data_IF_357998082119
#
_entry.id   IF_357998082119
#
_cell.length_a   1.000
_cell.length_b   1.000
_cell.length_c   1.000
_cell.angle_alpha   90.00
_cell.angle_beta   90.00
_cell.angle_gamma   90.00
#
_symmetry.space_group_name_H-M   'P 1'
#
loop_
_entity.id
_entity.type
_entity.pdbx_description
1 polymer ?
#
# COMPACT_ATOMS: atom_id res chain seq x y z
N UNK A 1 -10.66 -10.33 17.42
CA UNK A 1 -10.97 -9.67 16.00
C UNK A 1 -9.85 -10.38 15.53
N UNK A 2 -9.73 -10.50 13.59
CA UNK A 2 -8.98 -10.81 13.06
C UNK A 2 -7.99 -9.24 12.69
N UNK A 3 -6.79 -9.41 12.49
CA UNK A 3 -6.14 -8.15 12.32
C UNK A 3 -6.35 -7.76 10.88
N UNK A 4 -6.19 -6.37 10.57
CA UNK A 4 -6.22 -6.61 9.16
C UNK A 4 -4.95 -6.34 8.48
N UNK A 5 -5.31 -7.09 7.31
CA UNK A 5 -4.03 -7.62 6.29
C UNK A 5 -3.55 -6.12 5.49
N UNK A 6 -1.86 -6.05 5.64
CA UNK A 6 -0.85 -5.04 4.63
C UNK A 6 0.05 -5.80 4.17
N UNK A 7 -0.35 -5.83 2.39
CA UNK A 7 0.43 -5.87 1.49
C UNK A 7 1.65 -5.22 1.63
N UNK A 8 2.76 -5.46 1.31
CA UNK A 8 3.94 -4.47 1.41
C UNK A 8 4.99 -4.84 0.43
N UNK A 9 5.24 -3.78 -1.01
CA UNK A 9 5.61 -3.81 -1.66
C UNK A 9 6.90 -3.35 -1.69
N UNK A 10 8.62 -3.81 -1.94
CA UNK A 10 9.60 -3.03 -1.96
C UNK A 10 10.99 -4.23 -2.08
N UNK A 11 11.27 -3.59 -3.53
CA UNK A 11 12.44 -4.55 -3.48
C UNK A 11 13.77 -4.50 -2.64
N UNK A 12 13.63 -3.59 -1.72
CA UNK A 12 14.85 -3.83 -0.56
C UNK A 12 14.35 -4.32 0.58
N UNK A 13 15.12 -5.50 0.44
CA UNK A 13 14.72 -6.90 1.48
C UNK A 13 15.03 -5.96 2.95
N UNK A 14 15.44 -5.07 3.56
CA UNK A 14 16.16 -4.07 4.58
C UNK A 14 14.57 -3.26 4.58
N UNK A 15 14.25 -2.95 3.71
CA UNK A 15 13.06 -1.86 4.20
C UNK A 15 12.09 -2.76 4.88
N UNK A 16 11.81 -4.10 4.24
CA UNK A 16 10.70 -5.17 4.15
C UNK A 16 10.86 -5.50 5.77
N UNK A 17 11.91 -5.96 6.19
CA UNK A 17 12.36 -5.99 7.40
C UNK A 17 11.59 -5.41 8.00
N UNK A 18 11.85 -4.33 8.42
CA UNK A 18 12.08 -2.68 9.27
C UNK A 18 10.40 -2.90 9.19
N UNK A 19 9.50 -2.84 7.75
CA UNK A 19 8.05 -2.28 7.87
C UNK A 19 7.31 -3.29 8.68
N UNK A 20 7.84 -4.29 8.38
CA UNK A 20 7.37 -5.92 9.07
C UNK A 20 7.50 -5.78 10.47
N UNK A 21 8.51 -5.74 10.82
CA UNK A 21 9.03 -5.35 12.35
C UNK A 21 8.20 -3.80 12.69
N UNK A 22 7.57 -3.13 12.23
CA UNK A 22 6.94 -1.96 12.77
C UNK A 22 5.55 -2.12 12.79
N UNK A 23 5.00 -2.96 12.02
CA UNK A 23 3.59 -3.30 11.61
C UNK A 23 3.11 -4.32 12.31
N UNK A 24 3.67 -5.27 12.80
CA UNK A 24 3.39 -6.76 13.13
C UNK A 24 2.49 -7.37 14.24
N UNK A 25 2.85 -6.06 14.95
CA UNK A 25 2.03 -5.90 16.39
C UNK A 25 0.31 -5.76 16.42
N UNK A 26 -0.05 -4.93 15.23
CA UNK A 26 -1.13 -4.15 15.05
C UNK A 26 -2.00 -4.94 13.52
N UNK A 27 -1.24 -5.19 12.59
CA UNK A 27 -1.72 -5.98 11.31
C UNK A 27 -1.10 -7.46 11.14
N UNK A 28 -1.22 -8.03 10.32
CA UNK A 28 -1.25 -9.15 9.75
C UNK A 28 -0.54 -8.54 7.98
N UNK A 29 1.22 -8.64 8.35
CA UNK A 29 1.79 -8.28 6.98
C UNK A 29 2.59 -9.56 6.23
N UNK A 30 2.22 -9.13 5.37
CA UNK A 30 2.67 -9.85 4.08
C UNK A 30 3.26 -8.39 2.90
N UNK A 31 4.93 -9.51 2.81
CA UNK A 31 5.71 -8.22 2.07
C UNK A 31 6.14 -9.28 0.45
N UNK A 32 6.24 -8.60 -0.18
CA UNK A 32 6.37 -8.99 -1.59
C UNK A 32 7.81 -7.95 -2.21
N UNK A 33 8.96 -8.85 -3.09
CA UNK A 33 10.14 -8.29 -3.16
C UNK A 33 9.29 -6.93 -4.74
N UNK A 34 8.57 -7.33 -5.22
CA UNK A 34 7.93 -6.55 -6.61
C UNK A 34 6.71 -6.27 -6.94
N UNK A 35 6.65 -5.55 -7.85
CA UNK A 35 4.86 -5.77 -8.60
C UNK A 35 4.68 -7.00 -9.06
N UNK A 36 5.25 -7.76 -10.07
CA UNK A 36 4.95 -8.56 -10.68
C UNK A 36 4.32 -9.96 -9.42
N UNK A 37 4.76 -9.86 -8.49
CA UNK A 37 4.90 -10.95 -7.32
C UNK A 37 3.25 -10.46 -6.43
N UNK A 38 3.34 -8.93 -6.75
CA UNK A 38 2.20 -9.02 -5.98
C UNK A 38 1.05 -9.14 -6.61
N UNK A 39 0.95 -9.00 -7.86
CA UNK A 39 -0.38 -8.63 -8.97
C UNK A 39 -0.17 -10.68 -8.85
N UNK A 40 0.49 -11.57 -8.83
CA UNK A 40 -0.07 -12.25 -8.71
C UNK A 40 -0.51 -13.24 -7.09
N UNK A 41 0.11 -12.48 -5.98
CA UNK A 41 -0.79 -12.86 -4.94
C UNK A 41 -1.79 -12.35 -4.95
N UNK A 42 -2.65 -10.97 -5.72
CA UNK A 42 -3.93 -10.39 -6.10
C UNK A 42 -4.67 -11.27 -6.62
N UNK A 43 -3.73 -11.89 -8.01
CA UNK A 43 -4.67 -12.77 -8.53
C UNK A 43 -4.94 -14.11 -7.99
N UNK A 44 -4.87 -14.24 -7.57
CA UNK A 44 -4.60 -15.86 -6.90
C UNK A 44 -5.86 -15.88 -5.21
N UNK A 45 -6.74 -14.57 -5.34
CA UNK A 45 -7.57 -14.49 -4.71
C UNK A 45 -7.46 -13.78 -3.31
N UNK A 46 -6.22 -13.33 -2.90
CA UNK A 46 -5.99 -12.56 -1.80
C UNK A 46 -6.22 -11.15 -2.10
N UNK A 47 -7.05 -10.51 -0.70
CA UNK A 47 -7.16 -9.57 -0.56
C UNK A 47 -6.99 -8.61 0.49
N UNK A 48 -5.93 -7.80 0.53
CA UNK A 48 -5.50 -6.95 1.73
C UNK A 48 -6.29 -5.53 1.78
N UNK A 49 -6.19 -5.31 3.10
CA UNK A 49 -7.19 -4.22 3.02
C UNK A 49 -6.67 -2.84 3.32
N UNK A 50 -4.80 -2.90 2.57
CA UNK A 50 -4.31 -1.78 2.39
C UNK A 50 -3.12 -2.34 1.95
N UNK A 51 -2.10 -1.78 1.16
CA UNK A 51 -1.06 -1.58 0.15
C UNK A 51 -0.38 -0.53 0.67
N UNK A 52 1.24 -1.05 0.40
CA UNK A 52 2.13 -0.06 0.85
C UNK A 52 2.96 -0.38 -0.36
N UNK A 53 3.47 0.24 -1.27
CA UNK A 53 3.89 0.30 -2.45
C UNK A 53 4.98 1.27 -2.80
N UNK A 54 6.43 1.05 -2.96
CA UNK A 54 7.57 1.85 -3.21
C UNK A 54 7.74 2.29 -4.75
N UNK A 55 8.15 3.16 -5.36
CA UNK A 55 7.95 3.39 -6.57
C UNK A 55 8.85 2.99 -7.67
N UNK A 56 10.14 2.97 -6.85
CA UNK A 56 11.55 2.26 -8.16
C UNK A 56 11.56 0.81 -7.35
N UNK A 57 10.80 0.16 -8.42
CA UNK A 57 11.16 -1.43 -8.41
C UNK A 57 11.61 -1.45 -9.96
N UNK A 58 12.34 -2.95 -9.88
CA UNK A 58 12.70 -3.31 -11.50
C UNK A 58 11.57 -3.89 -12.25
N UNK A 59 11.07 -4.02 -13.02
CA UNK A 59 10.32 -4.57 -14.02
C UNK A 59 8.84 -3.76 -14.19
N UNK A 60 8.11 -3.96 -12.99
CA UNK A 60 6.71 -3.33 -12.83
C UNK A 60 6.99 -2.44 -11.66
N UNK A 61 7.15 -0.78 -11.93
CA UNK A 61 7.70 0.27 -11.03
C UNK A 61 6.10 0.63 -10.38
N UNK A 62 6.63 1.35 -9.17
CA UNK A 62 5.16 1.33 -8.27
C UNK A 62 4.13 2.63 -9.44
N UNK A 63 4.54 3.28 -10.52
CA UNK A 63 3.46 4.07 -11.17
C UNK A 63 2.63 2.90 -11.49
N UNK A 64 3.26 1.85 -12.37
CA UNK A 64 2.61 0.88 -13.07
C UNK A 64 1.49 0.03 -12.79
N UNK A 65 2.56 -0.23 -11.49
CA UNK A 65 1.66 -0.99 -10.30
C UNK A 65 0.22 -0.45 -10.16
N UNK A 66 0.06 1.00 -9.89
CA UNK A 66 -1.00 1.61 -9.13
C UNK A 66 -1.86 1.95 -10.04
N UNK A 67 -1.47 2.10 -11.44
CA UNK A 67 -2.41 2.17 -12.16
C UNK A 67 -3.18 1.02 -12.69
N UNK A 68 -2.56 -0.14 -12.68
CA UNK A 68 -3.05 -1.25 -13.47
C UNK A 68 -4.31 -1.91 -11.54
N UNK A 69 -3.88 -1.49 -10.90
CA UNK A 69 -4.95 -1.78 -9.57
C UNK A 69 -6.04 -0.74 -9.91
N UNK A 70 -5.72 0.30 -9.81
CA UNK A 70 -6.63 1.44 -10.13
C UNK A 70 -7.59 1.93 -11.26
N UNK A 71 -6.85 0.68 -12.31
CA UNK A 71 -7.86 0.09 -13.17
C UNK A 71 -8.61 -1.05 -13.55
N UNK A 72 -8.37 -2.13 -12.66
CA UNK A 72 -9.08 -2.92 -12.13
C UNK A 72 -10.36 -2.95 -11.64
N UNK A 73 -11.60 -3.63 -11.61
CA UNK A 73 -12.86 -4.14 -11.52
C UNK A 73 -12.48 -4.64 -10.43
N UNK A 74 -11.79 -5.20 -10.06
CA UNK A 74 -11.52 -6.46 -8.45
C UNK A 74 -10.84 -5.33 -7.33
N UNK A 75 -9.84 -4.80 -7.88
CA UNK A 75 -8.80 -4.34 -6.97
C UNK A 75 -8.98 -2.94 -7.12
N UNK A 76 -9.50 -1.86 -7.35
CA UNK A 76 -9.27 -0.94 -7.16
C UNK A 76 -9.98 0.28 -6.02
N UNK A 77 -10.73 -0.33 -5.69
CA UNK A 77 -10.90 -0.07 -3.79
C UNK A 77 -10.12 -0.38 -3.19
N UNK A 78 -9.33 -1.23 -3.03
CA UNK A 78 -8.00 -1.45 -2.50
C UNK A 78 -7.22 -0.13 -1.97
N UNK A 79 -7.23 0.53 -0.76
CA UNK A 79 -6.12 1.83 -0.38
C UNK A 79 -4.88 1.58 -0.76
N UNK A 80 -4.08 2.44 -1.83
CA UNK A 80 -3.21 1.97 -2.02
C UNK A 80 -1.92 3.38 -1.23
N UNK A 81 -1.09 2.79 -0.42
CA UNK A 81 -0.02 4.13 -0.01
C UNK A 81 1.67 3.41 -0.53
N UNK A 82 1.80 5.07 -0.88
CA UNK A 82 3.09 4.88 -1.71
C UNK A 82 4.37 4.89 -0.48
N UNK A 83 5.10 4.82 -0.45
CA UNK A 83 6.74 4.59 0.38
C UNK A 83 7.57 4.78 -0.58
N UNK A 84 8.35 6.13 -0.67
CA UNK A 84 9.24 6.31 -1.93
C UNK A 84 10.19 7.41 -1.13
N UNK A 85 11.66 7.18 -1.31
CA UNK A 85 12.73 7.67 -0.98
C UNK A 85 12.60 9.69 -2.13
N UNK A 86 11.89 9.89 -3.16
CA UNK A 86 11.29 10.99 -4.10
C UNK A 86 10.56 11.22 -3.60
N UNK A 87 11.12 12.74 -3.43
CA UNK A 87 10.21 14.35 -2.58
C UNK A 87 10.00 15.14 -3.85
N UNK A 88 9.74 14.91 -5.26
CA UNK A 88 9.60 15.53 -6.31
C UNK A 88 8.22 15.86 -6.55
N UNK A 89 7.76 16.90 -6.46
CA UNK A 89 5.85 17.07 -6.20
C UNK A 89 5.22 16.80 -7.23
N UNK A 90 6.19 16.35 -8.72
CA UNK A 90 5.36 16.30 -9.57
C UNK A 90 5.24 14.07 -9.80
N UNK A 91 6.10 13.82 -8.83
CA UNK A 91 5.88 12.22 -8.44
C UNK A 91 5.11 12.15 -7.55
N UNK A 92 4.61 12.30 -7.03
CA UNK A 92 3.42 12.82 -5.59
C UNK A 92 2.07 13.27 -5.98
N UNK A 93 2.22 14.16 -6.97
CA UNK A 93 0.87 14.70 -7.87
C UNK A 93 0.53 13.24 -8.69
N UNK A 94 1.43 12.77 -9.46
CA UNK A 94 1.17 11.74 -10.84
C UNK A 94 0.30 10.58 -9.52
N UNK A 95 1.28 10.37 -8.68
CA UNK A 95 0.72 9.40 -8.03
C UNK A 95 -0.94 9.26 -7.16
N UNK A 96 -1.26 10.41 -6.68
CA UNK A 96 -2.39 11.33 -6.72
C UNK A 96 -3.50 11.17 -7.50
N UNK A 97 -3.14 11.49 -8.86
CA UNK A 97 -3.81 11.15 -10.12
C UNK A 97 -4.00 9.86 -10.54
N UNK A 98 -3.53 8.76 -10.35
CA UNK A 98 -3.33 7.77 -10.33
C UNK A 98 -4.61 6.79 -9.27
N UNK A 99 -4.44 7.27 -8.26
CA UNK A 99 -5.73 7.37 -7.15
C UNK A 99 -4.94 6.58 -5.67
N UNK A 100 -3.84 6.99 -5.94
CA UNK A 100 -2.55 7.05 -4.62
C UNK A 100 -3.44 7.25 -3.24
N UNK A 101 -4.18 6.46 -2.07
CA UNK A 101 -4.35 8.03 -0.87
C UNK A 101 -3.96 8.01 0.05
N UNK A 102 -2.19 7.99 -0.37
CA UNK A 102 -1.73 8.65 0.43
C UNK A 102 -0.09 8.66 0.12
N UNK A 103 0.77 9.31 0.26
CA UNK A 103 2.57 9.71 -0.08
C UNK A 103 3.23 9.67 1.12
N UNK A 104 3.76 8.48 1.28
CA UNK A 104 5.22 8.91 2.41
C UNK A 104 6.61 8.75 2.29
N UNK A 105 7.35 9.59 2.31
CA UNK A 105 8.84 10.12 2.14
C UNK A 105 9.56 9.01 3.19
N UNK A 106 10.74 8.35 2.44
CA UNK A 106 11.57 7.57 2.94
C UNK A 106 12.69 8.50 3.33
N UNK A 107 13.32 8.48 4.49
CA UNK A 107 13.35 7.97 5.51
C UNK A 107 11.80 8.36 6.64
N UNK A 108 11.40 7.29 6.86
CA UNK A 108 9.97 7.47 7.82
C UNK A 108 10.00 7.34 8.85
N UNK A 109 8.87 7.72 9.84
CA UNK A 109 8.69 7.85 11.34
C UNK A 109 7.97 6.53 11.51
N UNK A 110 7.82 5.32 12.19
CA UNK A 110 7.15 3.91 11.91
C UNK A 110 5.83 4.58 12.64
N UNK A 111 6.02 5.29 13.57
CA UNK A 111 4.67 6.03 14.58
C UNK A 111 3.67 6.44 13.43
N UNK A 112 4.46 7.48 12.58
CA UNK A 112 3.14 8.15 11.45
C UNK A 112 2.86 7.18 10.66
N UNK A 113 3.64 6.28 10.18
CA UNK A 113 3.33 5.44 9.55
C UNK A 113 1.88 4.62 9.87
N UNK A 114 1.82 3.87 11.19
CA UNK A 114 0.93 3.46 11.72
C UNK A 114 -0.14 3.83 11.92
N UNK A 115 0.10 5.26 12.49
CA UNK A 115 -1.00 6.64 12.18
C UNK A 115 -2.05 6.84 11.47
N UNK A 116 -1.11 6.60 9.52
CA UNK A 116 -1.64 6.68 8.72
C UNK A 116 -2.57 5.60 8.17
N UNK A 117 -1.68 4.78 8.32
CA UNK A 117 -2.58 3.58 8.26
C UNK A 117 -3.92 3.14 8.72
N UNK A 118 -4.09 3.77 10.31
CA UNK A 118 -4.98 3.44 10.55
C UNK A 118 -6.49 4.50 10.52
N UNK A 119 -5.67 5.56 10.51
CA UNK A 119 -6.76 6.55 9.62
C UNK A 119 -7.40 6.06 8.44
N UNK A 120 -6.42 5.21 7.60
CA UNK A 120 -7.30 5.30 5.95
C UNK A 120 -7.89 3.83 6.37
N UNK A 121 -7.57 3.15 6.78
CA UNK A 121 -8.75 2.03 7.25
C UNK A 121 -9.93 2.40 8.15
N UNK A 122 -9.76 3.17 8.91
CA UNK A 122 -11.20 4.34 9.51
C UNK A 122 -12.20 4.73 8.51
N UNK A 123 -11.78 5.47 7.64
CA UNK A 123 -12.45 6.47 6.46
C UNK A 123 -12.80 5.03 5.77
N UNK A 124 -12.37 3.55 5.48
CA UNK A 124 -12.42 3.07 4.72
C UNK A 124 -14.04 2.10 5.35
N UNK A 125 -13.85 2.05 6.34
CA UNK A 125 -14.42 1.31 7.13
C UNK A 125 -15.81 1.80 7.18
N UNK A 126 -16.12 3.43 7.59
CA UNK A 126 -16.99 4.69 7.91
C UNK A 126 -17.76 4.14 6.44
N UNK A 127 -16.99 4.28 5.45
CA UNK A 127 -17.65 4.34 4.31
C UNK A 127 -18.40 3.15 4.06
N UNK A 128 -17.94 2.14 3.97
CA UNK A 128 -18.57 0.66 4.02
C UNK A 128 -19.95 0.65 4.24
N UNK A 129 -19.55 1.30 6.07
CA UNK A 129 -21.09 0.80 6.81
C UNK A 129 -21.59 1.95 6.33
N UNK A 130 -22.02 2.52 5.84
CA UNK A 130 -23.08 3.71 5.28
C UNK A 130 -23.13 2.96 4.35
N UNK A 131 -22.51 2.68 3.12
CA UNK A 131 -23.46 1.91 1.87
C UNK A 131 -23.78 0.64 1.98
N UNK A 132 -23.29 -0.07 3.34
CA UNK A 132 -23.86 -1.46 3.67
C UNK A 132 -25.37 -1.65 4.60
N UNK A 133 -25.65 0.01 5.13
CA UNK A 133 -26.63 0.16 5.66
C UNK A 133 -28.14 0.34 4.71
#
# INVERSE_FOLDING_TARGET
>A
MAKRKILVIDDEKSIRFIIENTLKQEFDVISLANGQEALSYLEAGNFPDLIICDLVMPELNGFEFLERIKTSGFFDDIPIMILSGREWSKDKIRCFELGAEDYVVKPFNPSEIIARIKRRLEVRERFLSRIGS
#
